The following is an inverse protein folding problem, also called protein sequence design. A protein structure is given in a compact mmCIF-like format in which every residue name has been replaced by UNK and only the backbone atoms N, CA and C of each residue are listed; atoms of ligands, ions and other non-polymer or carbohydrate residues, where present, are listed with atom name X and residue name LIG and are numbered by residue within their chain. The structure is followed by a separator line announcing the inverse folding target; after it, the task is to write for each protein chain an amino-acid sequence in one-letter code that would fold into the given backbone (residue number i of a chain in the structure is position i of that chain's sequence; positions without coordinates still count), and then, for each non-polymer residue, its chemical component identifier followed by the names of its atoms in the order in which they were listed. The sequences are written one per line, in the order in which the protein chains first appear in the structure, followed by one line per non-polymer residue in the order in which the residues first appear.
data_IF_579924920016
#
_entry.id   IF_579924920016
#
_cell.length_a   1.000
_cell.length_b   1.000
_cell.length_c   1.000
_cell.angle_alpha   90.00
_cell.angle_beta   90.00
_cell.angle_gamma   90.00
#
_symmetry.space_group_name_H-M   'P 1'
#
loop_
_entity.id
_entity.type
_entity.pdbx_description
1 polymer ?
#
# COMPACT_ATOMS: atom_id res chain seq x y z
N UNK A 1 4.71 -8.56 -14.40
CA UNK A 1 4.72 -9.12 -12.23
C UNK A 1 3.03 -9.43 -12.38
N UNK A 2 3.17 -10.89 -11.32
CA UNK A 2 1.98 -10.85 -10.66
C UNK A 2 1.48 -9.42 -10.08
N UNK A 3 0.47 -8.94 -10.31
CA UNK A 3 -0.24 -7.92 -9.45
C UNK A 3 -0.65 -8.35 -7.70
N UNK A 4 -0.20 -9.43 -7.47
CA UNK A 4 -0.40 -9.98 -6.53
C UNK A 4 1.19 -9.65 -5.43
N UNK A 5 1.91 -9.58 -6.15
CA UNK A 5 3.47 -9.56 -5.69
C UNK A 5 4.00 -8.22 -5.16
N UNK A 6 3.63 -7.13 -6.14
CA UNK A 6 3.84 -5.77 -6.23
C UNK A 6 3.06 -5.56 -5.30
N UNK A 7 1.80 -6.24 -4.59
CA UNK A 7 1.52 -5.46 -3.39
C UNK A 7 1.76 -5.79 -2.51
N UNK A 8 2.65 -7.14 -2.34
CA UNK A 8 3.09 -7.68 -1.23
C UNK A 8 4.71 -7.00 -0.64
N UNK A 9 5.15 -6.47 -1.90
CA UNK A 9 6.28 -5.34 -2.04
C UNK A 9 6.10 -4.06 -1.51
N UNK A 10 5.29 -3.69 -1.93
CA UNK A 10 4.46 -2.29 -1.52
C UNK A 10 3.89 -2.43 0.28
N UNK A 11 3.11 -3.66 1.14
CA UNK A 11 2.88 -3.94 2.25
C UNK A 11 4.22 -4.13 3.14
N UNK A 12 5.49 -4.86 2.70
CA UNK A 12 6.33 -4.83 3.06
C UNK A 12 7.71 -3.83 2.99
N UNK A 13 7.38 -2.98 2.34
CA UNK A 13 7.89 -1.70 2.18
C UNK A 13 7.73 -0.69 2.97
N UNK A 14 6.01 -0.35 3.29
CA UNK A 14 5.55 0.25 4.21
C UNK A 14 5.52 0.06 5.63
N UNK A 15 5.21 -1.11 5.94
CA UNK A 15 5.95 -1.35 7.31
C UNK A 15 7.55 -1.43 7.55
N UNK A 16 8.06 -1.64 7.11
CA UNK A 16 9.70 -1.22 6.86
C UNK A 16 10.05 -0.08 7.42
N UNK A 17 9.29 1.03 6.18
CA UNK A 17 9.31 2.19 6.51
C UNK A 17 8.71 3.11 7.12
N UNK A 18 7.98 2.21 7.80
CA UNK A 18 7.23 3.08 9.46
C UNK A 18 8.29 2.95 10.70
N UNK A 19 9.07 1.61 10.73
CA UNK A 19 10.06 1.55 11.77
C UNK A 19 11.06 2.45 11.93
N UNK A 20 11.85 3.31 11.17
CA UNK A 20 12.02 4.51 11.46
C UNK A 20 11.69 5.43 12.17
N UNK A 21 10.29 5.90 11.51
CA UNK A 21 9.59 6.77 11.88
C UNK A 21 9.08 6.54 13.92
N UNK A 22 9.14 5.55 13.85
CA UNK A 22 8.63 4.78 15.07
C UNK A 22 9.97 5.32 15.64
N UNK A 23 11.52 4.91 15.68
CA UNK A 23 12.50 5.61 15.86
C UNK A 23 12.97 7.08 15.95
N UNK A 24 12.34 7.94 15.10
CA UNK A 24 12.02 9.17 15.35
C UNK A 24 11.52 9.73 16.40
N UNK A 25 10.55 9.34 16.61
CA UNK A 25 8.95 9.55 17.70
C UNK A 25 9.83 9.35 19.05
N UNK A 26 10.17 8.27 19.33
CA UNK A 26 11.02 7.82 20.27
C UNK A 26 12.07 7.42 20.71
N UNK A 27 12.90 7.83 19.65
CA UNK A 27 14.57 7.97 19.86
C UNK A 27 15.02 8.94 19.72
N UNK A 28 17.16 8.93 20.04
CA UNK A 28 17.84 10.18 19.90
C UNK A 28 17.73 10.54 18.69
N UNK A 29 17.09 10.10 17.45
CA UNK A 29 17.40 10.11 16.38
C UNK A 29 16.54 11.57 16.14
N UNK A 30 15.90 11.99 16.48
CA UNK A 30 15.19 13.47 16.76
C UNK A 30 16.23 14.42 16.80
N UNK A 31 17.48 14.31 17.36
CA UNK A 31 18.61 15.32 17.95
C UNK A 31 19.57 15.17 17.04
N UNK A 32 19.38 14.31 15.72
CA UNK A 32 19.98 14.49 14.25
C UNK A 32 19.76 14.97 13.79
N UNK A 33 20.12 16.31 13.35
CA UNK A 33 19.00 17.29 12.39
C UNK A 33 19.25 16.76 10.90
N UNK A 34 20.45 15.69 10.31
CA UNK A 34 20.28 15.35 9.27
C UNK A 34 19.56 14.31 8.82
N UNK A 35 19.64 13.37 9.99
CA UNK A 35 18.42 12.35 10.12
C UNK A 35 16.91 12.70 10.23
N UNK A 36 16.38 13.47 10.85
CA UNK A 36 15.29 14.31 10.67
C UNK A 36 15.25 14.95 9.69
N UNK A 37 16.13 15.32 8.41
CA UNK A 37 15.90 16.00 7.16
C UNK A 37 15.55 14.63 6.44
N UNK A 38 16.16 13.57 6.12
CA UNK A 38 16.20 12.49 5.22
C UNK A 38 14.49 11.91 5.99
N UNK A 39 14.09 11.78 6.95
CA UNK A 39 12.77 11.10 7.47
C UNK A 39 12.00 12.01 6.54
N UNK A 40 12.18 13.52 6.54
CA UNK A 40 11.04 14.52 6.38
C UNK A 40 10.48 14.65 4.75
N UNK A 41 11.93 14.28 4.43
CA UNK A 41 11.95 14.73 3.01
C UNK A 41 12.11 13.27 2.03
N UNK A 42 12.27 12.34 2.66
CA UNK A 42 12.52 10.95 2.12
C UNK A 42 11.31 9.95 2.29
N UNK A 43 11.50 9.50 3.96
CA UNK A 43 10.89 8.22 4.50
C UNK A 43 9.18 8.89 4.08
N UNK A 44 9.57 10.54 4.56
CA UNK A 44 7.82 10.41 5.09
C UNK A 44 6.69 10.34 3.18
N UNK A 45 7.33 11.15 2.33
CA UNK A 45 6.67 11.10 1.22
C UNK A 45 6.61 9.86 0.54
N UNK A 46 7.82 8.41 0.68
CA UNK A 46 7.42 7.38 0.24
C UNK A 46 6.84 6.36 1.19
N UNK A 47 6.48 6.76 2.61
CA UNK A 47 5.02 6.05 2.86
C UNK A 47 3.77 6.37 2.98
N UNK A 48 3.85 8.01 2.33
CA UNK A 48 2.36 8.54 1.63
C UNK A 48 2.26 8.08 0.50
N UNK A 49 3.22 7.70 -0.83
CA UNK A 49 3.15 6.98 -1.87
C UNK A 49 2.67 5.33 -1.49
N UNK A 50 3.32 5.03 -0.77
CA UNK A 50 2.76 3.69 -0.89
C UNK A 50 1.39 3.24 -0.22
N UNK A 51 1.14 3.95 1.27
CA UNK A 51 -0.11 4.11 1.57
C UNK A 51 -1.04 4.47 1.04
N UNK A 52 -0.81 5.80 -0.24
CA UNK A 52 -1.92 5.92 -1.01
C UNK A 52 -1.85 5.11 -2.50
N UNK A 53 -0.67 4.08 -2.93
CA UNK A 53 -1.37 2.95 -3.40
C UNK A 53 -1.49 2.03 -2.97
N UNK A 54 -1.44 1.56 -1.80
CA UNK A 54 -2.17 0.49 -1.32
C UNK A 54 -3.93 0.77 -1.08
N UNK A 55 -3.78 2.17 -0.70
CA UNK A 55 -5.63 2.52 -0.79
C UNK A 55 -6.43 2.13 -2.31
N UNK A 56 -5.51 2.45 -3.21
CA UNK A 56 -5.91 2.66 -4.82
C UNK A 56 -6.12 1.11 -4.86
N UNK A 57 -5.31 -0.11 -4.53
CA UNK A 57 -4.95 -1.23 -4.48
C UNK A 57 -6.57 -1.94 -3.76
N UNK A 58 -7.78 -1.66 -2.99
CA UNK A 58 -8.79 -1.78 -2.60
C UNK A 58 -9.73 -1.78 -3.99
N UNK A 59 -9.56 -0.73 -4.40
CA UNK A 59 -10.86 -0.20 -5.58
C UNK A 59 -11.02 -0.94 -6.31
N UNK A 60 -9.57 -1.34 -6.98
CA UNK A 60 -9.30 -2.52 -8.47
C UNK A 60 -9.95 -3.98 -7.71
N UNK A 61 -9.82 -4.13 -6.39
CA UNK A 61 -10.40 -5.64 -6.22
C UNK A 61 -11.81 -5.46 -6.04
N UNK A 62 -12.71 -4.37 -5.92
CA UNK A 62 -13.99 -4.36 -6.07
C UNK A 62 -14.48 -3.74 -7.48
N UNK A 63 -14.05 -3.44 -8.21
CA UNK A 63 -14.18 -3.67 -9.52
C UNK A 63 -14.02 -4.95 -10.42
N UNK A 64 -13.06 -5.95 -9.74
CA UNK A 64 -12.76 -7.09 -10.56
C UNK A 64 -13.56 -8.08 -9.91
N UNK A 65 -14.29 -8.18 -8.92
CA UNK A 65 -15.26 -8.89 -8.14
C UNK A 65 -16.64 -8.72 -9.07
N UNK A 66 -16.80 -7.48 -9.04
CA UNK A 66 -18.34 -7.43 -10.48
C UNK A 66 -17.83 -7.69 -11.48
N UNK A 67 -16.81 -7.67 -12.31
CA UNK A 67 -16.67 -8.12 -13.65
C UNK A 67 -16.80 -9.91 -13.32
N UNK A 68 -16.06 -10.77 -12.34
CA UNK A 68 -16.36 -12.04 -12.42
C UNK A 68 -17.49 -12.48 -11.72
N UNK A 69 -18.53 -11.63 -11.03
CA UNK A 69 -20.02 -11.92 -10.77
C UNK A 69 -20.81 -11.78 -12.15
N UNK A 70 -20.42 -10.69 -13.13
CA UNK A 70 -21.34 -10.44 -14.32
C UNK A 70 -20.53 -11.52 -15.28
N UNK A 71 -19.45 -12.27 -15.18
CA UNK A 71 -19.29 -13.20 -16.41
C UNK A 71 -20.11 -14.58 -15.77
N UNK A 72 -20.29 -14.83 -14.75
CA UNK A 72 -20.74 -16.28 -14.14
C UNK A 72 -22.12 -15.89 -13.99
N UNK A 73 -22.72 -14.72 -14.45
CA UNK A 73 -23.89 -14.42 -14.24
C UNK A 73 -24.41 -14.90 -16.14
N UNK A 74 -23.78 -14.27 -16.89
CA UNK A 74 -23.89 -14.53 -18.60
C UNK A 74 -23.54 -15.90 -18.61
N UNK A 75 -22.68 -16.85 -18.07
CA UNK A 75 -22.77 -18.20 -18.73
C UNK A 75 -23.80 -18.68 -18.49
N UNK A 76 -24.91 -19.01 -17.31
CA UNK A 76 -25.91 -19.56 -16.87
C UNK A 76 -27.40 -18.69 -17.13
N UNK A 77 -27.57 -18.92 -18.47
CA UNK A 77 -28.91 -18.00 -18.33
C UNK A 77 -29.81 -18.87 -18.68
N UNK A 78 -30.36 -19.94 -17.58
CA UNK A 78 -31.06 -21.06 -17.40
C UNK A 78 -31.48 -21.36 -16.04
N UNK A 79 -31.74 -20.40 -14.63
CA UNK A 79 -32.43 -19.70 -13.96
C UNK A 79 -33.19 -19.06 -13.74
N UNK A 80 -34.41 -19.02 -14.67
CA UNK A 80 -35.57 -18.30 -14.47
C UNK A 80 -37.04 -19.52 -15.24
#
# INVERSE_FOLDING_TARGET
MKAATERKIIRWLHIVASIPIIGYIYGPVKDIPNAVMMIKWVLFPLIVFSGLWLWKGHWVRKKLRQVKSQKSNVKNPRAQ
#
